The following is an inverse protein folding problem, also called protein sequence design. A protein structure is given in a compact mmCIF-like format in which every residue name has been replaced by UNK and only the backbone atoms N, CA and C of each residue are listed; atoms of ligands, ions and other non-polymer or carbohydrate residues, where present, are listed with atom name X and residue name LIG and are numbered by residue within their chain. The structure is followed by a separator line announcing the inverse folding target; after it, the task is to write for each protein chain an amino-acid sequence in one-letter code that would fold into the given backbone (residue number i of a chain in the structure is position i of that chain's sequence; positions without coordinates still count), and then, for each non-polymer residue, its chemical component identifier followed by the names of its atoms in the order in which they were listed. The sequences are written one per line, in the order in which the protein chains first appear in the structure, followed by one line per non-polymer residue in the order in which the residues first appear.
data_IF_802353646389
#
_entry.id   IF_802353646389
#
_cell.length_a   1.000
_cell.length_b   1.000
_cell.length_c   1.000
_cell.angle_alpha   90.00
_cell.angle_beta   90.00
_cell.angle_gamma   90.00
#
_symmetry.space_group_name_H-M   'P 1'
#
loop_
_entity.id
_entity.type
_entity.pdbx_description
1 polymer ?
#
# COMPACT_ATOMS: atom_id res chain seq x y z
N UNK A 1 -11.10 10.94 8.12
CA UNK A 1 -11.58 9.30 9.00
C UNK A 1 -11.14 8.28 8.21
N UNK A 2 -10.66 8.21 7.12
CA UNK A 2 -9.51 6.97 6.33
C UNK A 2 -8.20 6.74 7.20
N UNK A 3 -7.80 7.61 7.88
CA UNK A 3 -6.30 6.96 9.43
C UNK A 3 -7.30 6.15 9.83
N UNK A 4 -8.43 6.41 10.64
CA UNK A 4 -8.90 5.35 11.56
C UNK A 4 -9.62 4.23 10.86
N UNK A 5 -10.80 4.37 10.24
CA UNK A 5 -11.26 3.56 9.21
C UNK A 5 -10.31 1.93 8.82
N UNK A 6 -9.21 2.56 7.51
CA UNK A 6 -8.73 1.79 6.94
C UNK A 6 -6.98 1.79 7.22
N UNK A 7 -6.69 2.86 7.42
CA UNK A 7 -5.35 2.72 8.15
C UNK A 7 -4.43 1.70 8.82
N UNK A 8 -5.31 1.22 9.58
CA UNK A 8 -4.71 -0.18 10.03
C UNK A 8 -4.03 -1.51 8.85
N UNK A 9 -5.04 -1.36 8.17
CA UNK A 9 -5.17 -2.54 6.69
C UNK A 9 -4.23 -1.91 6.36
N UNK A 10 -3.80 -0.57 5.59
CA UNK A 10 -2.97 -0.06 4.88
C UNK A 10 -1.95 -0.51 5.65
N UNK A 11 -1.55 -0.38 6.76
CA UNK A 11 -0.35 -0.70 7.79
C UNK A 11 0.20 -2.15 7.84
N UNK A 12 -0.54 -2.93 7.93
CA UNK A 12 -0.18 -4.37 7.62
C UNK A 12 -0.03 -4.84 6.18
N UNK A 13 -0.75 -4.42 5.43
CA UNK A 13 -0.39 -4.50 3.83
C UNK A 13 1.05 -3.77 3.40
N UNK A 14 1.38 -2.96 3.99
CA UNK A 14 3.06 -2.40 3.87
C UNK A 14 3.86 -3.22 5.41
N UNK A 15 3.70 -3.56 6.09
CA UNK A 15 3.91 -4.32 6.75
C UNK A 15 4.67 -5.72 6.52
N UNK A 16 3.72 -6.54 6.12
CA UNK A 16 4.19 -7.55 4.63
C UNK A 16 5.07 -7.36 3.59
N UNK A 17 5.10 -6.15 3.12
CA UNK A 17 5.93 -5.98 1.89
C UNK A 17 7.36 -5.64 2.79
N UNK A 18 7.59 -4.98 4.18
CA UNK A 18 8.83 -5.18 4.72
C UNK A 18 9.26 -5.93 5.34
N UNK A 19 8.60 -6.89 6.07
CA UNK A 19 9.18 -8.22 6.33
C UNK A 19 9.64 -9.11 4.85
N UNK A 20 9.12 -8.63 3.94
CA UNK A 20 9.11 -9.41 2.87
C UNK A 20 10.78 -8.94 2.17
N UNK A 21 11.02 -8.46 2.40
CA UNK A 21 11.87 -7.04 1.87
C UNK A 21 13.26 -7.39 2.95
N UNK A 22 13.16 -7.43 4.55
CA UNK A 22 14.17 -7.95 5.51
C UNK A 22 14.05 -8.95 5.45
N UNK A 23 13.53 -10.35 4.60
CA UNK A 23 13.58 -11.62 4.47
C UNK A 23 13.83 -12.39 5.86
N UNK A 24 13.01 -11.54 6.91
CA UNK A 24 11.96 -11.67 8.34
C UNK A 24 11.29 -12.55 8.13
N UNK A 25 11.21 -14.00 7.67
CA UNK A 25 10.57 -15.22 8.24
C UNK A 25 10.49 -15.29 9.49
N UNK A 26 9.07 -15.40 9.73
CA UNK A 26 8.66 -16.00 11.12
C UNK A 26 8.75 -17.39 10.67
N UNK A 27 9.69 -17.97 11.52
CA UNK A 27 9.98 -19.97 12.27
C UNK A 27 8.74 -20.10 12.05
N UNK A 28 8.40 -20.62 10.59
CA UNK A 28 7.09 -21.79 10.57
C UNK A 28 6.14 -21.29 9.82
N UNK A 29 6.24 -20.15 8.94
CA UNK A 29 5.26 -19.72 8.08
C UNK A 29 5.89 -19.72 6.97
N UNK A 30 4.87 -20.26 5.82
CA UNK A 30 5.59 -20.49 4.71
C UNK A 30 5.58 -18.64 4.04
N UNK A 31 6.46 -19.12 2.95
CA UNK A 31 7.30 -17.81 2.63
C UNK A 31 5.44 -17.33 1.95
N UNK A 32 4.89 -16.33 2.25
CA UNK A 32 3.70 -15.76 1.72
C UNK A 32 4.07 -14.96 0.03
N UNK A 33 4.04 -15.60 -0.90
CA UNK A 33 3.64 -14.75 -2.13
C UNK A 33 2.43 -14.31 -2.49
N UNK A 34 1.71 -14.71 -1.96
CA UNK A 34 0.23 -13.67 -2.37
C UNK A 34 -0.64 -13.86 -1.26
N UNK A 35 -1.14 -12.43 -0.97
CA UNK A 35 -2.13 -12.53 -0.03
C UNK A 35 -3.56 -11.83 -0.57
N UNK A 36 -4.79 -12.48 -0.01
CA UNK A 36 -6.09 -12.17 -0.68
C UNK A 36 -7.11 -11.17 0.55
N UNK A 37 -7.83 -10.08 0.07
CA UNK A 37 -8.23 -9.69 1.16
C UNK A 37 -10.02 -9.48 0.65
N UNK A 38 -11.07 -9.84 1.43
CA UNK A 38 -12.32 -9.24 0.83
C UNK A 38 -13.03 -8.04 1.50
N UNK A 39 -12.91 -7.24 0.85
CA UNK A 39 -13.77 -6.05 1.20
C UNK A 39 -14.92 -5.44 0.26
N UNK A 40 -15.30 -4.18 0.89
CA UNK A 40 -16.40 -3.72 0.34
C UNK A 40 -15.87 -2.64 -0.75
N UNK A 41 -17.12 -1.85 -1.15
CA UNK A 41 -16.66 -0.21 -1.82
C UNK A 41 -16.36 0.40 -0.41
N UNK A 42 -16.54 0.45 0.55
CA UNK A 42 -16.39 1.52 1.58
C UNK A 42 -15.13 0.77 2.53
N UNK A 43 -14.15 -0.33 1.73
CA UNK A 43 -13.08 -0.61 1.58
C UNK A 43 -12.13 -0.30 0.65
N UNK A 44 -12.59 -0.16 -0.82
CA UNK A 44 -11.50 -0.08 -1.65
C UNK A 44 -11.58 1.83 -1.84
N UNK A 45 -12.93 2.43 -1.58
CA UNK A 45 -12.80 3.82 -1.77
C UNK A 45 -11.74 4.47 -0.53
N UNK A 46 -11.50 4.52 0.53
CA UNK A 46 -10.72 4.95 1.77
C UNK A 46 -9.51 4.39 1.57
N UNK A 47 -9.03 3.38 1.11
CA UNK A 47 -7.31 2.90 0.37
C UNK A 47 -7.15 3.98 -0.96
N UNK A 48 -8.30 3.85 -1.75
CA UNK A 48 -7.59 4.99 -2.28
C UNK A 48 -7.37 6.42 -2.04
N UNK A 49 -8.27 7.10 -1.20
CA UNK A 49 -8.18 7.85 -0.77
C UNK A 49 -6.66 8.36 0.21
N UNK A 50 -6.35 6.78 0.76
CA UNK A 50 -4.96 7.02 1.71
C UNK A 50 -4.03 7.38 0.30
N UNK A 51 -3.82 6.57 -0.56
CA UNK A 51 -3.33 6.84 -1.68
C UNK A 51 -3.10 8.22 -2.45
N UNK A 52 -3.96 8.93 -2.26
CA UNK A 52 -4.22 10.01 -2.90
C UNK A 52 -5.04 10.37 -4.04
N UNK A 53 -5.41 9.04 -4.73
CA UNK A 53 -5.56 8.42 -5.93
C UNK A 53 -6.96 7.80 -6.50
N UNK A 54 -8.09 8.70 -5.33
CA UNK A 54 -9.78 8.85 -5.78
C UNK A 54 -10.24 9.62 -6.75
N UNK A 55 -11.11 9.49 -7.61
CA UNK A 55 -11.45 10.12 -8.77
C UNK A 55 -12.78 10.40 -8.00
N UNK A 56 -13.50 10.38 -7.11
CA UNK A 56 -14.51 10.66 -6.40
C UNK A 56 -15.42 9.67 -7.15
N UNK A 57 -15.57 9.05 -7.96
CA UNK A 57 -16.82 7.96 -7.72
C UNK A 57 -16.40 6.65 -7.09
N UNK A 58 -17.60 6.31 -6.68
CA UNK A 58 -17.92 4.48 -6.25
C UNK A 58 -17.58 3.51 -6.94
N UNK A 59 -16.41 2.83 -6.30
CA UNK A 59 -15.68 1.70 -6.84
C UNK A 59 -17.07 1.15 -7.88
N UNK A 60 -16.75 0.80 -8.96
CA UNK A 60 -17.96 -0.39 -9.50
C UNK A 60 -17.82 -1.77 -8.48
N UNK A 61 -18.96 -2.62 -9.07
CA UNK A 61 -18.73 -4.19 -8.55
C UNK A 61 -17.51 -4.55 -9.23
N UNK A 62 -17.12 -5.59 -8.40
CA UNK A 62 -15.77 -6.41 -8.95
C UNK A 62 -14.39 -5.25 -8.49
N UNK A 63 -14.42 -4.35 -8.30
CA UNK A 63 -13.46 -3.75 -7.93
C UNK A 63 -12.24 -4.48 -7.14
N UNK A 64 -10.92 -3.64 -7.66
CA UNK A 64 -9.55 -4.57 -7.16
C UNK A 64 -8.71 -3.65 -6.90
N UNK A 65 -7.95 -3.61 -5.88
CA UNK A 65 -6.80 -3.22 -5.61
C UNK A 65 -5.84 -3.98 -5.52
N UNK A 66 -4.68 -4.12 -6.60
CA UNK A 66 -3.11 -5.10 -6.63
C UNK A 66 -2.05 -4.19 -5.98
N UNK A 67 -1.90 -4.48 -4.92
CA UNK A 67 -0.08 -4.15 -4.92
C UNK A 67 0.71 -5.01 -4.67
N UNK A 68 1.66 -4.49 -5.81
CA UNK A 68 3.04 -5.49 -6.50
C UNK A 68 4.18 -4.73 -5.45
N UNK A 69 4.78 -5.90 -5.31
CA UNK A 69 6.36 -5.35 -4.79
C UNK A 69 7.09 -6.08 -5.29
N UNK A 70 8.13 -5.24 -6.17
CA UNK A 70 9.16 -6.01 -7.07
C UNK A 70 10.81 -5.67 -6.43
N UNK A 71 11.69 -6.44 -6.80
CA UNK A 71 13.12 -5.96 -6.49
C UNK A 71 13.68 -5.93 -7.64
N UNK A 72 14.86 -4.55 -7.75
CA UNK A 72 15.70 -4.29 -9.02
C UNK A 72 16.51 -5.61 -8.57
N UNK A 73 16.90 -6.39 -10.16
CA UNK A 73 18.39 -7.74 -9.76
C UNK A 73 19.04 -6.94 -9.79
N UNK A 74 20.02 -7.91 -8.91
CA UNK A 74 21.57 -7.51 -8.55
C UNK A 74 21.32 -5.95 -7.41
N UNK A 75 20.18 -5.48 -6.96
CA UNK A 75 19.65 -4.12 -6.12
C UNK A 75 19.45 -4.77 -5.13
N UNK A 76 19.76 -4.09 -3.73
CA UNK A 76 18.37 -4.19 -2.38
C UNK A 76 17.39 -3.24 -2.51
N UNK A 77 17.16 -2.23 -3.56
CA UNK A 77 16.12 -1.63 -3.73
C UNK A 77 14.35 -2.29 -4.60
N UNK A 78 13.54 -1.61 -3.48
CA UNK A 78 12.38 -2.33 -3.81
C UNK A 78 11.71 -1.61 -4.13
N UNK A 79 10.54 -1.83 -4.95
CA UNK A 79 9.43 -0.82 -5.15
C UNK A 79 8.44 -1.36 -5.47
N UNK A 80 7.31 -0.19 -5.36
CA UNK A 80 5.89 -0.87 -5.19
C UNK A 80 4.71 0.06 -6.17
N UNK A 81 3.66 -1.24 -6.73
CA UNK A 81 2.82 -0.63 -8.35
C UNK A 81 1.71 -0.57 -7.09
N UNK A 82 0.93 0.10 -7.58
CA UNK A 82 0.07 -0.13 -6.93
C UNK A 82 -1.68 0.11 -8.38
N UNK A 83 -2.16 -1.01 -8.20
CA UNK A 83 -3.10 -1.16 -9.73
C UNK A 83 -4.62 -1.18 -9.26
N UNK A 84 -5.39 -0.33 -9.47
CA UNK A 84 -7.40 -0.21 -9.63
C UNK A 84 -8.02 -0.51 -10.33
N UNK A 85 -7.98 -1.75 -10.68
CA UNK A 85 -9.00 -2.16 -11.83
C UNK A 85 -8.42 -2.33 -13.01
N UNK A 86 -6.88 -2.69 -12.98
CA UNK A 86 -6.32 -3.08 -14.53
C UNK A 86 -5.27 -1.74 -14.81
N UNK A 87 -5.67 -0.33 -14.30
CA UNK A 87 -4.79 0.83 -14.48
C UNK A 87 -3.65 0.71 -13.20
N UNK A 88 -2.98 1.26 -13.91
CA UNK A 88 -1.49 1.39 -13.14
C UNK A 88 -2.10 2.98 -12.24
N UNK A 89 -2.02 2.81 -10.91
CA UNK A 89 -1.97 4.13 -10.45
C UNK A 89 -0.86 4.99 -10.53
N UNK A 90 -0.60 6.93 -10.57
CA UNK A 90 0.83 7.40 -10.37
C UNK A 90 -0.22 8.12 -9.24
N UNK A 91 1.16 7.47 -7.53
CA UNK A 91 0.63 8.01 -6.12
C UNK A 91 1.13 8.86 -6.08
N UNK A 92 0.78 10.63 -5.97
CA UNK A 92 1.41 11.66 -6.10
C UNK A 92 2.74 11.60 -4.77
N UNK A 93 2.34 11.00 -3.86
CA UNK A 93 3.32 11.02 -3.04
C UNK A 93 4.49 10.39 -2.90
N UNK A 94 4.62 9.84 -4.47
CA UNK A 94 5.84 9.17 -4.73
C UNK A 94 6.65 9.85 -5.90
N UNK A 95 5.95 11.22 -5.98
CA UNK A 95 6.11 11.58 -7.49
C UNK A 95 7.33 12.85 -7.67
N UNK A 96 8.02 12.62 -6.22
CA UNK A 96 9.56 13.87 -6.10
C UNK A 96 10.42 12.59 -6.52
N UNK A 97 11.46 13.52 -7.36
CA UNK A 97 13.15 12.85 -7.53
C UNK A 97 13.60 11.98 -6.41
N UNK A 98 13.60 10.56 -6.65
CA UNK A 98 14.00 9.60 -5.94
C UNK A 98 13.44 8.57 -5.07
N UNK A 99 11.91 9.35 -5.02
CA UNK A 99 10.52 8.58 -4.61
C UNK A 99 10.06 7.55 -5.30
N UNK A 100 10.71 7.26 -6.84
CA UNK A 100 10.26 6.96 -7.81
C UNK A 100 11.32 6.50 -8.09
N UNK A 101 10.96 5.13 -9.50
CA UNK A 101 12.01 4.47 -9.91
C UNK A 101 12.28 5.42 -11.45
N UNK A 102 13.66 5.67 -11.47
CA UNK A 102 14.04 6.58 -13.14
C UNK A 102 12.59 6.31 -14.48
N UNK A 103 12.34 7.45 -14.61
CA UNK A 103 11.05 7.25 -16.49
C UNK A 103 9.89 6.53 -15.99
N UNK A 104 9.73 6.04 -14.64
CA UNK A 104 8.07 5.53 -13.89
C UNK A 104 7.94 5.93 -13.02
N UNK A 105 6.62 7.16 -12.82
CA UNK A 105 6.21 7.39 -11.84
C UNK A 105 5.32 6.84 -11.15
N UNK A 106 5.07 5.80 -11.91
CA UNK A 106 4.00 5.00 -11.83
C UNK A 106 4.39 3.65 -10.24
N UNK A 107 5.40 3.87 -10.56
CA UNK A 107 6.92 2.56 -9.43
C UNK A 107 7.31 3.46 -7.99
N UNK A 108 6.50 3.38 -7.16
CA UNK A 108 7.52 3.97 -5.50
C UNK A 108 8.31 3.18 -5.04
N UNK A 109 9.54 4.05 -5.18
CA UNK A 109 10.28 2.97 -3.63
C UNK A 109 9.41 3.03 -2.51
N UNK A 110 9.65 1.36 -2.01
CA UNK A 110 9.47 1.12 -0.93
C UNK A 110 9.02 1.96 0.29
N UNK A 111 10.66 2.57 0.65
CA UNK A 111 10.09 3.65 1.51
C UNK A 111 9.59 4.93 1.55
N UNK A 112 9.42 5.68 0.01
CA UNK A 112 8.32 6.45 -0.31
C UNK A 112 7.12 6.01 0.27
N UNK A 113 6.74 4.45 -0.16
CA UNK A 113 5.20 4.06 0.25
C UNK A 113 4.96 4.03 1.78
N UNK A 114 6.01 3.05 2.25
CA UNK A 114 5.83 3.43 3.27
C UNK A 114 5.66 4.54 4.54
N UNK A 115 6.53 5.60 3.84
CA UNK A 115 6.23 6.41 4.35
C UNK A 115 5.03 7.77 4.34
N UNK A 116 4.03 7.31 3.08
CA UNK A 116 3.26 7.92 2.86
C UNK A 116 2.28 6.92 3.89
N UNK A 117 2.15 5.57 3.51
CA UNK A 117 1.12 4.67 4.61
C UNK A 117 1.13 5.34 6.00
N UNK A 118 2.16 5.61 6.60
CA UNK A 118 2.75 5.93 8.44
C UNK A 118 2.18 7.27 8.52
N UNK A 119 1.62 8.22 7.53
CA UNK A 119 0.78 9.49 8.06
C UNK A 119 -0.91 8.83 8.28
N UNK A 120 -1.09 7.60 8.25
CA UNK A 120 -2.54 7.16 8.04
C UNK A 120 -2.11 5.91 8.80
N UNK A 121 -1.06 5.53 9.25
CA UNK A 121 -1.30 4.62 10.35
C UNK A 121 -1.72 5.09 11.65
N UNK A 122 -2.54 4.71 13.05
CA UNK A 122 -2.83 5.58 14.18
C UNK A 122 -1.69 4.41 14.81
N UNK A 123 -1.15 5.18 15.82
CA UNK A 123 0.07 4.39 16.37
C UNK A 123 -0.72 3.89 17.72
N UNK A 124 -1.90 4.37 18.43
CA UNK A 124 -2.49 3.38 19.27
C UNK A 124 -4.03 3.52 18.84
N UNK A 125 -4.48 2.46 18.11
CA UNK A 125 -5.85 2.41 17.43
C UNK A 125 -6.64 2.23 19.04
N UNK A 126 -6.60 2.23 19.52
CA UNK A 126 -7.77 1.52 21.15
C UNK A 126 -8.21 2.86 21.73
N UNK A 127 -6.92 3.47 21.74
CA UNK A 127 -6.85 4.84 22.66
C UNK A 127 -7.26 5.74 21.50
N UNK A 128 -7.41 5.92 20.31
CA UNK A 128 -7.85 6.67 19.22
C UNK A 128 -9.29 6.48 19.00
N UNK A 129 -9.74 5.58 19.32
CA UNK A 129 -11.09 5.11 18.85
C UNK A 129 -11.86 5.41 20.44
N UNK A 130 -11.18 5.37 21.54
CA UNK A 130 -12.05 5.51 22.57
C UNK A 130 -12.62 6.99 23.12
N UNK A 131 -14.14 6.89 22.26
CA UNK A 131 -14.48 8.12 22.42
C UNK A 131 -15.98 8.42 23.46
#
# INVERSE_FOLDING_TARGET
MSRLGLGRLMGEITDRMVQKQEGKNVKGEEKLKLAVYSGHDTTVGPLLIILNSFDERWPPFGSALLFELFKKKGEEEHFVRVKYNEKTLEIPGCSSKGQHKEGDKTLCTLDAFRNIVKEHVPMDWEKECSV
#
